data_IF_889242033437
#
_entry.id   IF_889242033437
#
_cell.length_a   1.000
_cell.length_b   1.000
_cell.length_c   1.000
_cell.angle_alpha   90.00
_cell.angle_beta   90.00
_cell.angle_gamma   90.00
#
_symmetry.space_group_name_H-M   'P 1'
#
loop_
_entity.id
_entity.type
_entity.pdbx_description
1 polymer ?
#
# COMPACT_ATOMS: atom_id res chain seq x y z
N UNK A 1 -0.50 -14.31 -8.56
CA UNK A 1 -1.45 -14.71 -7.61
C UNK A 1 -1.45 -16.51 -7.40
N UNK A 2 -1.61 -17.45 -6.51
CA UNK A 2 -1.83 -18.59 -6.31
C UNK A 2 -3.55 -18.75 -6.40
N UNK A 3 -3.79 -19.59 -7.31
CA UNK A 3 -5.24 -19.87 -7.91
C UNK A 3 -5.91 -20.74 -6.94
N UNK A 4 -5.20 -21.45 -6.06
CA UNK A 4 -5.83 -22.51 -5.46
C UNK A 4 -6.56 -21.66 -3.86
N UNK A 5 -8.27 -21.38 -4.11
CA UNK A 5 -8.78 -20.78 -2.60
C UNK A 5 -8.78 -21.55 -1.49
N UNK A 6 -8.46 -23.34 -1.68
CA UNK A 6 -9.02 -23.82 -0.04
C UNK A 6 -7.51 -23.76 0.97
N UNK A 7 -6.11 -22.89 -0.25
CA UNK A 7 -4.98 -22.56 1.28
C UNK A 7 -5.47 -21.45 1.78
N UNK A 8 -6.06 -20.47 1.42
CA UNK A 8 -7.19 -19.78 2.19
C UNK A 8 -7.69 -19.77 3.38
N UNK A 9 -8.50 -20.69 3.56
CA UNK A 9 -10.02 -21.59 4.19
C UNK A 9 -9.36 -21.42 5.84
N UNK A 10 -8.28 -21.85 5.74
CA UNK A 10 -7.73 -21.66 7.71
C UNK A 10 -7.64 -20.29 7.96
N UNK A 11 -7.03 -18.96 7.14
CA UNK A 11 -6.79 -17.69 7.16
C UNK A 11 -8.34 -16.62 7.52
N UNK A 12 -9.43 -17.62 7.28
CA UNK A 12 -10.79 -17.06 7.46
C UNK A 12 -10.85 -16.23 8.54
N UNK A 13 -10.84 -17.20 9.70
CA UNK A 13 -10.85 -15.77 10.91
C UNK A 13 -9.73 -15.10 11.47
N UNK A 14 -8.22 -15.06 10.83
CA UNK A 14 -7.74 -14.19 11.03
C UNK A 14 -8.20 -13.00 10.22
N UNK A 15 -8.40 -13.33 9.00
CA UNK A 15 -8.62 -11.92 8.16
C UNK A 15 -10.36 -11.60 8.40
N UNK A 16 -11.22 -12.29 9.05
CA UNK A 16 -12.56 -11.40 9.25
C UNK A 16 -11.31 -10.43 10.83
N UNK A 17 -10.82 -11.31 11.36
CA UNK A 17 -10.57 -10.28 12.33
C UNK A 17 -9.64 -9.64 12.33
N UNK A 18 -8.68 -8.86 11.27
CA UNK A 18 -8.23 -8.00 11.15
C UNK A 18 -8.67 -7.00 9.97
N UNK A 19 -9.62 -7.30 9.31
CA UNK A 19 -10.55 -6.64 8.55
C UNK A 19 -11.53 -5.99 9.48
N UNK A 20 -12.19 -6.94 10.65
CA UNK A 20 -12.84 -6.03 11.38
C UNK A 20 -12.24 -4.88 12.71
N UNK A 21 -10.73 -5.09 12.88
CA UNK A 21 -10.12 -4.57 13.82
C UNK A 21 -9.98 -2.93 13.11
N UNK A 22 -9.12 -2.96 11.71
CA UNK A 22 -8.69 -1.99 10.48
C UNK A 22 -9.60 -1.05 11.14
N UNK A 23 -11.22 -1.56 10.49
CA UNK A 23 -12.37 -0.58 10.18
C UNK A 23 -12.54 0.38 11.44
N UNK A 24 -11.69 -0.32 12.68
CA UNK A 24 -12.21 0.49 14.02
C UNK A 24 -11.46 1.91 13.96
N UNK A 25 -10.09 1.73 13.58
CA UNK A 25 -8.92 2.78 13.68
C UNK A 25 -9.32 3.36 13.10
N UNK A 26 -8.68 4.47 13.56
CA UNK A 26 -8.84 6.06 13.04
C UNK A 26 -8.57 6.36 11.26
N UNK A 27 -9.54 7.63 10.89
CA UNK A 27 -9.08 7.54 9.31
C UNK A 27 -7.96 8.33 9.17
N UNK A 28 -6.90 8.27 8.25
CA UNK A 28 -6.10 9.44 7.48
C UNK A 28 -6.70 9.62 6.39
N UNK A 29 -6.56 10.95 6.48
CA UNK A 29 -6.72 11.96 4.99
C UNK A 29 -5.22 12.24 4.82
N UNK A 30 -4.90 12.42 3.72
CA UNK A 30 -3.56 13.29 3.16
C UNK A 30 -2.82 11.99 2.34
N UNK A 31 -1.74 12.64 1.98
CA UNK A 31 -0.56 12.04 1.16
C UNK A 31 0.10 10.60 1.91
N UNK A 32 -0.08 9.82 1.20
CA UNK A 32 0.75 8.50 1.79
C UNK A 32 1.35 7.81 0.88
N UNK A 33 2.78 7.18 1.60
CA UNK A 33 3.52 6.18 0.84
C UNK A 33 3.54 4.91 0.37
N UNK A 34 3.92 4.64 -0.31
CA UNK A 34 4.19 2.95 -0.75
C UNK A 34 5.53 2.50 -1.52
N UNK A 35 6.65 2.08 -1.20
CA UNK A 35 7.64 1.04 -2.16
C UNK A 35 7.07 -0.09 -2.27
N UNK A 36 7.27 -0.52 -3.33
CA UNK A 36 8.02 -1.91 -3.87
C UNK A 36 8.93 -2.61 -4.86
N UNK A 37 9.61 -3.03 -4.47
CA UNK A 37 10.31 -3.19 -5.16
C UNK A 37 10.34 -4.05 -6.66
N UNK A 38 11.13 -3.94 -7.89
CA UNK A 38 10.61 -3.94 -9.10
C UNK A 38 10.42 -2.84 -9.91
N UNK A 39 9.69 -2.73 -11.22
CA UNK A 39 8.61 -2.20 -11.99
C UNK A 39 7.85 -2.48 -11.90
N UNK A 40 6.80 -1.84 -11.60
CA UNK A 40 5.08 -2.76 -11.49
C UNK A 40 4.43 -1.29 -12.12
N UNK A 41 4.73 -0.36 -12.92
CA UNK A 41 4.37 0.88 -13.60
C UNK A 41 3.29 -0.07 -14.57
N UNK A 42 3.68 -1.11 -15.60
CA UNK A 42 2.54 -1.51 -16.69
C UNK A 42 1.36 -1.71 -16.04
N UNK A 43 1.35 -2.24 -14.80
CA UNK A 43 -0.43 -2.39 -14.07
C UNK A 43 -0.68 -1.18 -14.56
N UNK A 44 -0.68 -0.25 -14.15
CA UNK A 44 -1.34 1.27 -13.98
C UNK A 44 -0.97 1.89 -15.39
N UNK A 45 -2.42 2.50 -15.68
CA UNK A 45 -2.61 3.22 -16.74
C UNK A 45 -3.42 5.01 -16.06
N UNK A 46 -2.89 6.23 -16.21
CA UNK A 46 -3.39 7.14 -16.11
C UNK A 46 -5.12 7.55 -16.47
N UNK A 47 -5.74 8.00 -15.84
CA UNK A 47 -7.32 7.77 -15.71
C UNK A 47 -8.03 6.84 -15.42
N UNK A 48 -7.82 5.67 -15.10
CA UNK A 48 -8.28 4.57 -14.90
C UNK A 48 -8.17 3.93 -13.41
N UNK A 49 -9.25 3.63 -12.73
CA UNK A 49 -9.13 2.97 -11.55
C UNK A 49 -8.54 1.78 -11.52
N UNK A 50 -7.80 1.79 -10.18
CA UNK A 50 -7.12 0.20 -10.07
C UNK A 50 -7.66 -0.33 -8.79
N UNK A 51 -8.36 -1.56 -8.66
CA UNK A 51 -8.19 -2.00 -7.18
C UNK A 51 -6.97 -2.86 -6.62
N UNK A 52 -6.55 -2.37 -5.68
CA UNK A 52 -5.84 -3.04 -4.60
C UNK A 52 -6.55 -4.30 -3.95
N UNK A 53 -6.82 -5.60 -4.17
CA UNK A 53 -7.51 -6.52 -3.76
C UNK A 53 -6.84 -6.79 -2.16
N UNK A 54 -5.26 -6.66 -2.29
CA UNK A 54 -4.71 -6.88 -1.29
C UNK A 54 -4.52 -5.61 -0.09
N UNK A 55 -4.36 -5.82 0.81
CA UNK A 55 -4.40 -5.07 2.28
C UNK A 55 -2.55 -4.45 1.80
N UNK A 56 -2.75 -3.40 2.06
CA UNK A 56 -1.09 -2.54 1.59
C UNK A 56 -1.19 -1.21 2.70
N UNK A 57 0.14 -1.68 3.23
CA UNK A 57 0.78 -1.10 4.38
C UNK A 57 1.36 0.08 3.58
N UNK A 58 1.12 1.50 4.18
CA UNK A 58 1.79 2.60 3.68
C UNK A 58 2.48 3.49 4.51
N UNK A 59 3.33 4.91 4.61
CA UNK A 59 3.65 5.71 5.48
C UNK A 59 3.14 6.78 5.13
N UNK A 60 3.20 7.66 6.37
CA UNK A 60 2.90 9.45 6.05
C UNK A 60 4.11 9.66 6.18
N UNK A 61 5.01 8.80 6.40
CA UNK A 61 6.99 9.38 6.16
C UNK A 61 7.33 9.12 4.99
N UNK A 62 7.97 9.86 3.96
CA UNK A 62 8.61 9.63 3.00
C UNK A 62 9.89 8.89 3.40
N UNK A 63 10.61 9.45 4.46
CA UNK A 63 11.96 8.55 4.65
C UNK A 63 11.96 7.00 4.82
N UNK A 64 10.60 6.89 6.28
CA UNK A 64 10.30 5.26 6.24
C UNK A 64 10.27 4.64 5.22
N UNK A 65 9.48 5.35 4.28
CA UNK A 65 9.18 4.52 2.72
C UNK A 65 10.55 4.38 2.22
N UNK A 66 11.89 5.44 2.02
CA UNK A 66 12.57 5.27 1.15
C UNK A 66 13.47 4.26 2.29
N UNK A 67 13.78 3.73 3.50
CA UNK A 67 14.18 2.55 4.02
C UNK A 67 14.24 0.97 3.06
N UNK A 68 13.00 1.48 2.71
CA UNK A 68 12.71 -0.35 1.37
C UNK A 68 13.30 0.29 0.34
N UNK A 69 13.55 1.43 -0.18
CA UNK A 69 14.46 1.57 -1.77
C UNK A 69 15.79 0.81 -1.68
N UNK A 70 16.04 0.51 -2.71
CA UNK A 70 17.42 -0.27 -2.73
C UNK A 70 17.94 0.22 -3.92
N UNK A 71 19.31 1.11 -4.29
CA UNK A 71 19.94 1.68 -4.83
C UNK A 71 19.77 1.22 -6.23
N UNK A 72 20.44 -0.10 -6.17
CA UNK A 72 20.63 -1.01 -7.29
C UNK A 72 19.92 -1.49 -7.53
N UNK A 73 18.63 -1.93 -7.29
CA UNK A 73 17.25 -2.87 -7.59
C UNK A 73 16.25 -1.29 -8.51
N UNK A 74 15.87 -1.92 -9.39
CA UNK A 74 14.38 -0.96 -9.53
C UNK A 74 13.50 -1.02 -8.75
N UNK A 75 12.74 -0.23 -8.12
CA UNK A 75 11.71 0.20 -7.64
C UNK A 75 10.38 0.68 -7.89
N UNK A 76 9.47 1.21 -7.64
CA UNK A 76 8.20 1.54 -7.85
C UNK A 76 7.47 2.13 -6.72
N UNK A 77 7.78 3.72 -6.59
CA UNK A 77 7.20 4.12 -5.16
C UNK A 77 5.37 5.21 -5.50
N UNK A 78 4.85 4.64 -4.67
CA UNK A 78 3.38 5.45 -5.43
C UNK A 78 3.29 6.62 -4.05
N UNK A 79 2.34 7.52 -4.29
CA UNK A 79 2.20 8.95 -4.08
C UNK A 79 0.56 8.60 -3.58
N UNK A 80 -0.13 9.05 -2.62
CA UNK A 80 -1.54 8.25 -2.80
C UNK A 80 -1.86 9.36 -1.82
N UNK A 81 -2.81 9.53 -2.45
CA UNK A 81 -3.57 11.10 -1.56
C UNK A 81 -4.67 9.76 -0.94
N UNK A 82 -4.61 9.60 0.06
CA UNK A 82 -5.68 8.69 1.44
C UNK A 82 -6.90 9.59 0.91
N UNK A 83 -7.88 9.17 1.25
CA UNK A 83 -9.54 9.76 1.76
C UNK A 83 -9.85 8.69 3.10
N UNK A 84 -9.18 7.61 2.98
CA UNK A 84 -10.01 6.19 4.07
C UNK A 84 -8.84 5.76 4.57
N UNK A 85 -7.51 6.19 4.32
CA UNK A 85 -6.49 5.35 5.14
C UNK A 85 -6.84 4.83 6.61
N UNK A 86 -6.20 3.84 6.92
CA UNK A 86 -5.96 3.53 8.68
C UNK A 86 -4.90 3.39 9.55
N UNK A 87 -5.09 4.25 10.08
CA UNK A 87 -3.83 4.42 11.28
C UNK A 87 -3.89 3.28 12.20
N UNK A 88 -2.10 2.89 11.91
CA UNK A 88 -1.99 1.71 13.17
C UNK A 88 -1.21 2.22 14.41
N UNK A 89 -1.41 3.82 14.46
CA UNK A 89 -0.40 3.80 15.86
C UNK A 89 -1.08 3.30 17.29
N UNK A 90 -0.19 2.61 18.02
CA UNK A 90 -0.82 2.31 19.02
C UNK A 90 -1.05 0.59 19.00
N UNK A 91 -1.01 0.07 17.83
CA UNK A 91 -0.97 -1.40 17.02
C UNK A 91 -0.08 -1.77 16.89
N UNK A 92 0.95 -1.08 16.06
CA UNK A 92 2.10 -1.88 14.80
C UNK A 92 2.94 -2.17 16.24
N UNK A 93 4.04 -3.12 15.72
CA UNK A 93 5.40 -3.68 16.49
C UNK A 93 6.44 -2.54 15.93
N UNK A 94 6.05 -1.42 15.05
CA UNK A 94 6.85 -0.77 14.92
C UNK A 94 6.37 1.04 14.69
N UNK A 95 6.29 1.68 16.04
CA UNK A 95 5.67 3.23 16.22
C UNK A 95 6.33 3.69 15.09
N UNK A 96 7.57 3.77 14.97
CA UNK A 96 7.88 5.02 14.15
C UNK A 96 7.90 4.87 12.74
N UNK A 97 7.47 3.57 11.73
CA UNK A 97 6.63 3.48 10.80
C UNK A 97 5.76 4.31 10.35
N UNK A 98 4.96 5.09 11.25
CA UNK A 98 3.79 5.79 11.12
C UNK A 98 2.93 5.00 9.94
N UNK A 99 2.91 3.58 10.46
CA UNK A 99 2.26 2.91 9.24
C UNK A 99 0.48 3.31 9.03
N UNK A 100 0.02 3.74 7.50
CA UNK A 100 -0.96 3.65 7.54
C UNK A 100 -1.86 1.93 6.25
N UNK A 101 -2.69 1.63 6.94
CA UNK A 101 -3.23 0.70 6.12
C UNK A 101 -3.91 1.06 5.31
N UNK A 102 -4.34 0.29 4.19
CA UNK A 102 -5.17 0.60 3.14
C UNK A 102 -5.93 -0.73 2.92
N UNK A 103 -7.31 -0.98 3.06
CA UNK A 103 -8.13 -1.84 3.79
C UNK A 103 -7.79 -2.72 2.30
N UNK A 104 -8.69 -3.84 2.12
CA UNK A 104 -8.86 -5.12 1.12
C UNK A 104 -10.19 -4.45 -0.14
N UNK A 105 -9.54 -4.40 -1.36
CA UNK A 105 -10.30 -3.69 -2.54
C UNK A 105 -10.43 -2.41 -2.22
N UNK A 106 -9.34 -1.67 -2.16
CA UNK A 106 -8.94 -0.34 -1.67
C UNK A 106 -8.79 0.16 -3.62
N UNK A 107 -10.15 1.26 -4.21
CA UNK A 107 -9.83 1.44 -5.63
C UNK A 107 -8.92 2.95 -5.31
N UNK A 108 -7.99 2.75 -6.11
CA UNK A 108 -7.48 4.22 -6.14
C UNK A 108 -7.58 5.00 -7.91
N UNK A 109 -7.72 6.32 -8.00
CA UNK A 109 -7.89 6.72 -9.46
C UNK A 109 -5.89 7.03 -9.79
N UNK A 110 -5.43 6.14 -10.63
CA UNK A 110 -4.29 6.87 -11.27
C UNK A 110 -4.13 7.88 -12.21
N UNK A 111 -3.20 9.23 -11.16
CA UNK A 111 -3.60 10.18 -11.59
C UNK A 111 -2.48 10.58 -12.45
N UNK A 112 -1.06 10.11 -12.54
CA UNK A 112 -0.12 10.02 -13.12
C UNK A 112 1.18 8.74 -13.36
N UNK A 113 1.51 8.47 -14.14
CA UNK A 113 2.46 7.64 -14.28
C UNK A 113 3.47 7.97 -15.25
N UNK A 114 4.59 7.47 -14.64
CA UNK A 114 6.23 7.74 -15.73
C UNK A 114 7.49 8.66 -15.43
N UNK A 115 7.44 8.93 -14.18
CA UNK A 115 8.45 10.13 -13.30
C UNK A 115 9.45 9.05 -13.37
N UNK A 116 10.58 9.04 -13.89
CA UNK A 116 11.42 8.11 -13.88
C UNK A 116 12.89 8.80 -13.33
N UNK A 117 13.33 8.57 -12.19
CA UNK A 117 14.72 8.58 -11.69
C UNK A 117 15.74 7.49 -11.08
N UNK A 118 16.65 7.50 -12.40
CA UNK A 118 17.40 6.14 -12.05
C UNK A 118 16.56 5.15 -11.96
N UNK A 119 16.95 3.93 -11.34
CA UNK A 119 15.91 3.01 -11.20
C UNK A 119 14.58 2.92 -10.57
N UNK A 120 14.68 4.36 -10.10
CA UNK A 120 12.75 4.46 -9.05
C UNK A 120 11.73 5.06 -10.41
N UNK A 121 10.69 4.73 -10.05
CA UNK A 121 9.49 5.01 -10.67
C UNK A 121 8.73 5.10 -9.73
N UNK A 122 7.74 6.21 -10.12
CA UNK A 122 7.25 7.46 -9.74
C UNK A 122 5.34 7.05 -10.57
N UNK A 123 4.40 6.55 -9.29
CA UNK A 123 3.13 6.37 -9.51
C UNK A 123 2.19 7.16 -8.38
#
# INVERSE_FOLDING_TARGET
>A
RKENRNEVIPWFSYLKLFDTAVRKLPKVKGIIWRAVAGNVTSGYTANKTVTWWTVSSCSISVDVVKAFLKPDQEATLFVIEAIAGRNLAGYTMYPDEQEVILEFGTQLLVRNIGFQYGNLRLV
#
